data_IF_737499385268
#
_entry.id   IF_737499385268
#
_cell.length_a   1.000
_cell.length_b   1.000
_cell.length_c   1.000
_cell.angle_alpha   90.00
_cell.angle_beta   90.00
_cell.angle_gamma   90.00
#
_symmetry.space_group_name_H-M   'P 1'
#
loop_
_entity.id
_entity.type
_entity.pdbx_description
1 polymer ?
#
# COMPACT_ATOMS: atom_id res chain seq x y z
N UNK A 1 -2.13 -34.56 4.79
CA UNK A 1 -1.54 -34.14 3.41
C UNK A 1 -1.63 -33.12 2.72
N UNK A 2 -1.51 -31.58 3.05
CA UNK A 2 -1.73 -30.33 2.84
C UNK A 2 -0.81 -29.33 1.70
N UNK A 3 -0.19 -30.46 1.00
CA UNK A 3 1.36 -29.84 -0.01
C UNK A 3 0.39 -29.43 -1.32
N UNK A 4 -0.55 -28.57 -1.56
CA UNK A 4 -0.89 -27.96 -2.71
C UNK A 4 0.04 -27.33 -2.94
N UNK A 5 1.04 -26.65 -3.84
CA UNK A 5 2.13 -26.15 -4.05
C UNK A 5 1.49 -24.90 -4.60
N UNK A 6 0.34 -24.56 -4.47
CA UNK A 6 -0.44 -23.27 -5.19
C UNK A 6 -0.56 -22.02 -4.42
N UNK A 7 0.31 -21.72 -3.35
CA UNK A 7 0.51 -20.55 -2.81
C UNK A 7 2.12 -20.46 -2.76
N UNK A 8 2.67 -19.08 -2.78
CA UNK A 8 3.82 -18.45 -2.52
C UNK A 8 4.25 -17.70 -1.30
N UNK A 9 2.73 -17.67 -0.93
CA UNK A 9 3.27 -16.99 0.43
C UNK A 9 2.17 -17.15 1.96
N UNK A 10 1.84 -17.50 2.68
CA UNK A 10 1.19 -17.19 3.90
C UNK A 10 1.10 -16.08 4.58
N UNK A 11 0.01 -15.65 5.09
CA UNK A 11 -0.21 -14.53 6.11
C UNK A 11 -1.17 -15.55 7.04
N UNK A 12 -0.32 -15.50 8.39
CA UNK A 12 -1.04 -15.72 9.70
C UNK A 12 -1.54 -14.77 10.88
N UNK A 13 -2.34 -14.79 11.21
CA UNK A 13 -2.95 -13.86 12.12
C UNK A 13 -3.40 -14.51 13.28
N UNK A 14 -2.16 -14.49 14.24
CA UNK A 14 -2.23 -14.95 15.23
C UNK A 14 -1.08 -13.64 16.47
N UNK A 15 -1.72 -14.44 17.75
CA UNK A 15 -0.66 -13.23 18.62
C UNK A 15 0.29 -14.78 19.39
N UNK A 16 -0.56 -16.02 19.21
CA UNK A 16 0.32 -16.98 19.73
C UNK A 16 1.42 -17.61 19.52
N UNK A 17 2.34 -18.00 20.50
CA UNK A 17 4.10 -18.58 20.18
C UNK A 17 3.65 -19.92 19.59
N UNK A 18 2.66 -20.85 19.54
CA UNK A 18 2.22 -22.16 19.24
C UNK A 18 2.62 -21.78 17.54
N UNK A 19 2.46 -20.77 16.49
CA UNK A 19 2.78 -20.64 15.43
C UNK A 19 4.23 -20.64 15.08
N UNK A 20 4.82 -20.34 15.66
CA UNK A 20 6.23 -20.39 15.68
C UNK A 20 6.90 -21.22 14.69
N UNK A 21 6.89 -22.78 15.21
CA UNK A 21 7.62 -23.63 13.85
C UNK A 21 6.54 -23.68 13.10
N UNK A 22 5.29 -23.38 12.71
CA UNK A 22 4.83 -23.55 11.65
C UNK A 22 5.36 -22.57 10.36
N UNK A 23 5.53 -21.36 11.07
CA UNK A 23 6.28 -20.08 10.41
C UNK A 23 7.48 -20.64 9.88
N UNK A 24 8.15 -21.24 10.89
CA UNK A 24 9.90 -21.79 10.40
C UNK A 24 9.62 -22.65 9.19
N UNK A 25 9.06 -23.99 9.57
CA UNK A 25 8.61 -24.59 8.71
C UNK A 25 8.02 -24.17 7.04
N UNK A 26 7.39 -23.44 6.68
CA UNK A 26 7.19 -22.31 5.29
C UNK A 26 8.00 -21.57 5.09
N UNK A 27 8.58 -21.14 5.85
CA UNK A 27 10.19 -20.69 5.23
C UNK A 27 11.09 -21.33 5.30
N UNK A 28 11.03 -22.70 5.09
CA UNK A 28 11.69 -23.72 4.52
C UNK A 28 11.83 -24.49 3.59
N UNK A 29 10.53 -24.07 3.47
CA UNK A 29 9.70 -24.54 2.05
C UNK A 29 9.75 -23.04 0.90
N UNK A 30 10.76 -22.07 1.81
CA UNK A 30 10.87 -21.19 0.37
C UNK A 30 9.20 -20.59 0.15
N UNK A 31 8.56 -20.36 1.23
CA UNK A 31 7.59 -19.65 1.02
C UNK A 31 7.71 -18.26 1.96
N UNK A 32 7.08 -17.04 1.11
CA UNK A 32 6.69 -15.70 1.93
C UNK A 32 5.89 -15.91 3.16
N UNK A 33 6.13 -15.78 4.81
CA UNK A 33 5.43 -16.29 6.19
C UNK A 33 5.02 -14.60 6.23
N UNK A 34 4.14 -14.29 6.55
CA UNK A 34 3.21 -12.73 7.07
C UNK A 34 2.58 -12.97 8.36
N UNK A 35 3.07 -12.38 9.28
CA UNK A 35 2.53 -12.40 10.70
C UNK A 35 2.11 -11.11 11.59
N UNK A 36 0.54 -11.64 11.17
CA UNK A 36 -0.11 -9.90 11.79
C UNK A 36 -0.23 -10.51 13.35
N UNK A 37 0.09 -9.27 14.53
CA UNK A 37 -0.48 -9.65 15.75
C UNK A 37 0.33 -8.62 16.32
N UNK A 38 -0.55 -8.71 17.68
CA UNK A 38 -0.11 -7.02 19.03
C UNK A 38 1.31 -7.40 19.41
N UNK A 39 1.44 -5.66 20.47
CA UNK A 39 2.63 -5.63 20.75
C UNK A 39 3.47 -6.44 21.59
N UNK A 40 2.71 -7.27 22.59
CA UNK A 40 2.96 -8.24 23.11
C UNK A 40 3.48 -9.84 22.72
N UNK A 41 2.97 -10.01 21.02
CA UNK A 41 3.70 -10.92 20.32
C UNK A 41 5.20 -11.23 20.59
N UNK A 42 5.80 -12.77 21.57
CA UNK A 42 6.95 -13.27 21.66
C UNK A 42 7.80 -12.79 20.56
N UNK A 43 9.38 -12.18 20.50
CA UNK A 43 10.41 -12.22 19.66
C UNK A 43 10.74 -13.52 18.85
N UNK A 44 10.39 -14.32 19.41
CA UNK A 44 10.90 -15.51 18.38
C UNK A 44 9.80 -15.96 17.50
N UNK A 45 8.38 -15.87 17.37
CA UNK A 45 7.38 -15.78 16.51
C UNK A 45 7.44 -14.79 15.43
N UNK A 46 8.44 -12.92 15.55
CA UNK A 46 8.43 -11.87 14.74
C UNK A 46 9.71 -12.63 14.43
N UNK A 47 10.84 -13.21 14.96
CA UNK A 47 12.00 -13.88 13.96
C UNK A 47 11.76 -15.03 13.03
N UNK A 48 10.76 -15.74 13.55
CA UNK A 48 10.00 -16.68 12.79
C UNK A 48 9.74 -16.57 11.57
N UNK A 49 8.77 -15.42 10.67
CA UNK A 49 8.39 -14.77 10.14
C UNK A 49 9.23 -13.90 9.05
N UNK A 50 9.00 -13.70 7.75
CA UNK A 50 9.43 -12.81 7.00
C UNK A 50 9.43 -11.32 7.04
N UNK A 51 7.90 -11.26 7.41
CA UNK A 51 7.41 -9.84 8.15
C UNK A 51 6.48 -10.02 8.96
N UNK A 52 6.94 -9.23 10.28
CA UNK A 52 5.63 -8.89 11.45
C UNK A 52 4.59 -7.45 10.67
N UNK A 53 3.37 -7.54 11.01
CA UNK A 53 2.65 -6.90 10.58
C UNK A 53 1.97 -6.23 12.06
N UNK A 54 2.36 -5.18 13.23
CA UNK A 54 1.44 -4.76 14.31
C UNK A 54 0.52 -4.58 14.31
N UNK A 55 -0.57 -5.68 14.93
CA UNK A 55 -2.13 -5.30 14.67
C UNK A 55 -2.59 -4.02 15.53
N UNK A 56 -2.02 -3.45 16.72
CA UNK A 56 -1.84 -2.66 17.43
C UNK A 56 -2.09 -0.81 16.18
N UNK A 57 -3.56 0.10 16.35
CA UNK A 57 -3.52 0.87 15.60
C UNK A 57 -2.53 2.17 16.09
N UNK A 58 -1.19 2.08 16.35
CA UNK A 58 -0.79 3.13 16.42
C UNK A 58 -1.13 4.34 14.92
N UNK A 59 -1.59 5.16 15.89
CA UNK A 59 -1.82 6.22 15.05
C UNK A 59 -0.14 6.82 15.19
N UNK A 60 0.66 7.04 14.09
CA UNK A 60 1.70 7.61 14.29
C UNK A 60 3.09 7.45 15.01
N UNK A 61 3.90 6.31 14.74
CA UNK A 61 5.79 6.65 14.56
C UNK A 61 6.50 5.75 13.70
N UNK A 62 7.08 6.39 12.97
CA UNK A 62 7.64 5.44 11.88
C UNK A 62 9.01 4.38 12.54
N UNK A 63 9.78 3.73 11.40
CA UNK A 63 10.76 3.61 11.39
C UNK A 63 10.68 4.30 9.48
N UNK A 64 11.57 5.31 9.30
CA UNK A 64 11.65 5.79 7.84
C UNK A 64 12.79 5.37 7.62
N UNK A 65 12.60 4.05 6.60
CA UNK A 65 13.37 3.76 5.49
C UNK A 65 13.36 4.42 4.84
N UNK A 66 13.98 5.53 4.49
CA UNK A 66 13.78 6.05 2.87
C UNK A 66 14.14 5.19 1.66
N UNK A 67 13.24 3.78 1.51
CA UNK A 67 13.02 3.24 -0.14
C UNK A 67 12.59 4.25 -0.98
N UNK A 68 13.76 4.75 -1.84
CA UNK A 68 13.28 6.25 -2.45
C UNK A 68 12.02 5.14 -3.66
N UNK A 69 10.86 5.92 -3.80
CA UNK A 69 9.92 5.40 -4.16
C UNK A 69 9.72 5.78 -5.23
N UNK A 70 10.31 4.95 -6.29
CA UNK A 70 10.19 4.73 -7.57
C UNK A 70 9.35 3.84 -7.65
N UNK A 71 7.91 4.45 -8.12
CA UNK A 71 6.92 3.94 -8.86
C UNK A 71 7.18 2.79 -9.71
N UNK A 72 6.20 1.32 -9.64
CA UNK A 72 6.90 0.49 -10.50
C UNK A 72 6.91 1.34 -12.09
N UNK A 73 7.19 0.68 -12.48
CA UNK A 73 8.00 1.33 -14.69
C UNK A 73 6.37 1.56 -15.04
N UNK A 74 5.38 0.27 -15.03
CA UNK A 74 4.30 0.20 -15.34
C UNK A 74 3.45 1.14 -14.79
N UNK A 75 3.79 1.07 -13.34
CA UNK A 75 2.53 1.76 -12.76
C UNK A 75 2.83 3.89 -13.01
N UNK A 76 4.21 4.58 -13.06
CA UNK A 76 4.34 5.32 -13.75
C UNK A 76 4.05 5.95 -15.07
N UNK A 77 3.77 4.92 -16.25
CA UNK A 77 3.51 4.81 -17.35
C UNK A 77 2.21 4.99 -17.77
N UNK A 78 1.37 4.50 -16.92
CA UNK A 78 -0.09 4.49 -16.61
C UNK A 78 -0.31 5.82 -16.84
N UNK A 79 -0.08 6.15 -15.26
CA UNK A 79 0.23 7.32 -14.65
C UNK A 79 0.18 8.38 -15.77
N UNK A 80 0.93 8.52 -16.36
CA UNK A 80 1.88 9.29 -17.99
C UNK A 80 0.62 9.72 -18.69
N UNK A 81 0.16 8.18 -18.96
CA UNK A 81 -1.01 8.15 -20.01
C UNK A 81 -2.09 8.76 -19.31
N UNK A 82 -2.63 8.40 -18.72
CA UNK A 82 -4.08 9.44 -17.80
C UNK A 82 -3.83 11.08 -17.67
N UNK A 83 -3.06 11.38 -16.87
CA UNK A 83 -2.13 12.74 -17.35
C UNK A 83 -1.79 13.54 -18.79
N UNK A 84 -1.27 12.53 -19.42
CA UNK A 84 -1.31 13.58 -20.88
C UNK A 84 -2.84 13.57 -21.79
N UNK A 85 -4.09 12.77 -21.76
CA UNK A 85 -5.10 13.08 -21.64
C UNK A 85 -5.65 14.06 -21.47
N UNK A 86 -5.14 15.00 -20.01
CA UNK A 86 -5.36 16.15 -19.20
C UNK A 86 -4.87 16.91 -19.99
N UNK A 87 -5.49 18.41 -20.40
CA UNK A 87 -4.74 19.75 -20.90
C UNK A 87 -4.25 20.62 -19.72
N UNK A 88 -4.74 20.75 -18.62
CA UNK A 88 -4.55 21.33 -17.47
C UNK A 88 -3.18 20.71 -16.42
N UNK A 89 -3.01 19.21 -16.84
CA UNK A 89 -2.00 18.46 -15.96
C UNK A 89 -2.49 18.17 -14.64
N UNK A 90 -3.54 18.93 -13.58
CA UNK A 90 -4.18 18.35 -12.56
C UNK A 90 -5.74 17.53 -13.34
N UNK A 91 -5.59 16.40 -12.11
CA UNK A 91 -6.64 15.83 -12.38
C UNK A 91 -7.72 15.61 -10.89
N UNK A 92 -8.57 15.15 -10.94
CA UNK A 92 -9.83 15.67 -9.20
C UNK A 92 -8.86 13.83 -9.11
N UNK A 93 -8.56 13.57 -7.68
CA UNK A 93 -8.05 12.41 -7.12
C UNK A 93 -9.14 10.99 -7.46
N UNK A 94 -10.16 11.48 -7.21
CA UNK A 94 -11.57 10.34 -7.67
C UNK A 94 -11.51 9.70 -8.96
N UNK A 95 -10.68 11.05 -10.04
CA UNK A 95 -11.29 10.56 -11.42
C UNK A 95 -9.79 9.57 -11.59
N UNK A 96 -8.10 10.31 -11.01
CA UNK A 96 -7.77 9.01 -10.71
C UNK A 96 -7.72 7.79 -10.47
N UNK A 97 -8.30 7.83 -9.44
CA UNK A 97 -8.40 6.61 -8.75
C UNK A 97 -9.34 5.66 -9.40
N UNK A 98 -10.17 6.13 -10.48
CA UNK A 98 -11.11 5.47 -11.37
C UNK A 98 -10.91 4.43 -12.57
N UNK A 99 -9.95 5.69 -12.93
CA UNK A 99 -9.00 5.37 -13.92
C UNK A 99 -8.15 4.32 -13.40
N UNK A 100 -6.95 4.72 -12.69
CA UNK A 100 -6.03 3.04 -12.13
C UNK A 100 -7.37 2.15 -11.99
N UNK A 101 -8.15 1.76 -11.41
CA UNK A 101 -8.67 0.53 -10.84
C UNK A 101 -9.56 0.00 -12.36
N UNK A 102 -9.53 1.33 -13.40
CA UNK A 102 -9.71 0.83 -14.58
C UNK A 102 -8.89 0.21 -15.42
N UNK A 103 -7.80 0.57 -15.80
CA UNK A 103 -6.38 -0.16 -16.31
C UNK A 103 -6.26 -1.55 -15.19
N UNK A 104 -6.85 -1.63 -13.93
CA UNK A 104 -6.50 -2.93 -12.99
C UNK A 104 -5.23 -2.67 -12.32
N UNK A 105 -5.31 -1.79 -11.81
CA UNK A 105 -3.79 -1.03 -11.14
C UNK A 105 -4.30 -1.47 -9.84
N UNK A 106 -3.37 -1.18 -8.49
CA UNK A 106 -4.02 -0.90 -7.38
C UNK A 106 -2.90 -0.40 -6.77
N UNK A 107 -3.38 0.41 -6.64
CA UNK A 107 -2.39 1.63 -5.73
C UNK A 107 -1.83 0.86 -4.14
N UNK A 108 -2.56 -0.16 -4.01
CA UNK A 108 -2.23 -1.21 -2.83
C UNK A 108 -0.94 -1.87 -2.97
N UNK A 109 -0.91 -2.58 -4.00
CA UNK A 109 0.00 -3.33 -4.11
C UNK A 109 1.51 -2.79 -4.94
N UNK A 110 1.87 -1.55 -4.81
CA UNK A 110 2.87 -0.98 -4.89
C UNK A 110 4.15 -1.05 -4.18
N UNK A 111 3.74 -0.52 -3.01
CA UNK A 111 4.42 -0.60 -1.61
C UNK A 111 3.65 -1.83 -0.64
N UNK A 112 4.05 -3.13 -1.23
CA UNK A 112 3.49 -3.99 0.20
C UNK A 112 4.17 -4.10 1.79
N UNK A 113 4.48 -2.73 2.00
CA UNK A 113 5.13 -2.08 2.75
C UNK A 113 4.38 -0.93 3.68
N UNK A 114 3.36 -0.80 2.71
CA UNK A 114 2.92 0.67 3.48
C UNK A 114 1.21 0.51 2.91
N UNK A 115 0.47 0.55 3.86
CA UNK A 115 -0.51 -0.50 3.94
C UNK A 115 -1.57 1.25 3.73
N UNK A 116 -2.18 1.23 2.54
CA UNK A 116 -2.67 2.92 2.28
C UNK A 116 -4.13 2.99 2.48
N UNK A 117 -4.99 3.37 3.66
CA UNK A 117 -5.95 3.57 3.77
C UNK A 117 -6.83 3.82 2.82
N UNK A 118 -6.58 4.98 2.29
CA UNK A 118 -7.39 5.60 0.77
C UNK A 118 -6.25 5.75 -0.23
N UNK A 119 -7.10 6.42 -1.74
CA UNK A 119 -6.37 6.96 -2.31
C UNK A 119 -5.57 8.67 -2.16
N UNK A 120 -6.44 9.03 -1.63
CA UNK A 120 -5.88 9.93 -0.55
C UNK A 120 -4.53 10.18 0.33
N UNK A 121 -4.84 9.12 1.09
CA UNK A 121 -3.49 8.45 1.81
C UNK A 121 -2.01 8.35 1.17
N UNK A 122 -2.55 7.86 0.08
CA UNK A 122 -1.39 6.60 -1.01
C UNK A 122 -1.24 8.50 -1.60
N UNK A 123 -2.01 9.53 -1.96
CA UNK A 123 -1.14 10.65 -2.45
C UNK A 123 -0.16 11.51 -1.61
N UNK A 124 -0.91 11.67 -0.51
CA UNK A 124 -0.07 12.51 0.67
C UNK A 124 0.80 11.49 1.00
N UNK A 125 1.02 10.96 1.35
CA UNK A 125 2.25 9.39 1.48
C UNK A 125 3.33 9.45 0.39
N UNK A 126 2.71 9.94 -0.92
CA UNK A 126 4.23 9.71 -1.94
C UNK A 126 4.06 11.11 -2.32
N UNK A 127 4.89 12.27 -1.82
CA UNK A 127 4.94 13.38 -2.10
C UNK A 127 5.92 14.06 -2.93
N UNK A 128 6.97 12.58 -3.16
CA UNK A 128 8.29 13.08 -4.19
C UNK A 128 7.41 12.39 -5.58
N UNK A 129 6.53 11.98 -5.42
CA UNK A 129 6.07 11.57 -6.69
C UNK A 129 4.56 12.34 -7.48
N UNK A 130 3.92 12.75 -6.32
CA UNK A 130 2.51 13.14 -6.60
C UNK A 130 2.58 14.75 -5.82
N UNK A 131 2.27 15.84 -6.72
CA UNK A 131 1.68 16.87 -6.35
C UNK A 131 0.38 17.10 -6.07
N UNK A 132 -0.44 17.51 -4.72
CA UNK A 132 -1.64 17.75 -4.74
C UNK A 132 -2.09 18.89 -3.92
N UNK A 133 -3.61 19.49 -4.72
CA UNK A 133 -3.79 20.87 -4.07
C UNK A 133 -5.50 20.54 -4.18
N UNK A 134 -6.44 20.88 -2.97
CA UNK A 134 -7.42 21.18 -2.62
C UNK A 134 -8.06 22.59 -3.25
N UNK A 135 -9.14 22.06 -4.25
CA UNK A 135 -9.44 22.86 -5.11
C UNK A 135 -11.12 22.70 -4.80
N UNK A 136 -12.15 24.05 -4.68
CA UNK A 136 -13.47 24.55 -4.41
C UNK A 136 -13.76 24.17 -5.89
N UNK A 137 -15.12 23.40 -5.99
CA UNK A 137 -15.83 22.69 -7.64
C UNK A 137 -16.32 23.45 -7.63
N UNK A 138 -16.40 24.41 -8.48
CA UNK A 138 -17.33 25.59 -8.88
C UNK A 138 -18.16 24.76 -9.30
N UNK A 139 -18.98 23.92 -9.00
CA UNK A 139 -20.38 23.19 -9.62
C UNK A 139 -21.04 22.74 -8.72
N UNK A 140 -20.15 22.98 -7.05
CA UNK A 140 -21.04 22.08 -5.97
C UNK A 140 -21.78 23.05 -5.32
N UNK A 141 -22.49 23.13 -5.38
CA UNK A 141 -23.51 23.94 -3.56
C UNK A 141 -23.16 24.12 -2.54
N UNK A 142 -22.20 22.50 -2.08
CA UNK A 142 -22.36 21.86 -0.73
C UNK A 142 -21.03 22.49 -0.18
N UNK A 143 -20.07 23.40 -1.27
CA UNK A 143 -18.80 23.63 -0.41
C UNK A 143 -17.99 22.73 -0.54
N UNK A 144 -17.88 21.54 -1.21
CA UNK A 144 -17.26 20.23 -1.07
C UNK A 144 -15.51 20.36 -1.61
N UNK A 145 -14.34 20.52 -1.18
CA UNK A 145 -13.24 21.19 -1.91
C UNK A 145 -12.73 19.36 -2.02
N UNK A 146 -12.46 19.34 -3.58
CA UNK A 146 -12.08 18.40 -4.04
C UNK A 146 -10.58 18.74 -4.18
N UNK A 147 -9.79 17.07 -3.66
CA UNK A 147 -8.40 16.95 -4.03
C UNK A 147 -8.33 16.92 -5.19
N UNK A 148 -7.52 17.34 -5.98
CA UNK A 148 -6.81 17.66 -7.53
C UNK A 148 -5.06 17.05 -6.93
N UNK A 149 -4.83 16.76 -7.72
CA UNK A 149 -3.52 15.45 -8.37
C UNK A 149 -3.01 15.91 -9.56
N UNK A 150 -1.50 15.56 -9.52
CA UNK A 150 -0.67 16.04 -10.58
C UNK A 150 0.57 15.24 -10.49
N UNK A 151 1.49 14.78 -11.64
CA UNK A 151 2.69 13.89 -11.28
C UNK A 151 3.53 14.86 -11.52
N UNK A 152 4.69 15.05 -10.44
CA UNK A 152 5.56 15.94 -10.25
C UNK A 152 6.67 14.70 -11.00
N UNK A 153 6.94 15.95 -12.12
CA UNK A 153 8.14 15.24 -13.32
C UNK A 153 9.42 15.97 -12.75
#
# INVERSE_FOLDING_TARGET
MLTSNLYDGFCIVSSDSDFTPLAMVLREYNKKVYIAGNSQTPEALRKACNKFIPLEDSKDNRPTERVNPSLPIDFSEHLCKIFEKSEDGWLPASTLGKKIKDDGLDYRTIHPEIIYRSFNDFIEKNPDIFEYNMRENGNDPSNNKNMYVRLKT
#
